data_IF_088483865808
#
_entry.id   IF_088483865808
#
_cell.length_a   1.000
_cell.length_b   1.000
_cell.length_c   1.000
_cell.angle_alpha   90.00
_cell.angle_beta   90.00
_cell.angle_gamma   90.00
#
_symmetry.space_group_name_H-M   'P 1'
#
loop_
_entity.id
_entity.type
_entity.pdbx_description
1 polymer ?
#
# COMPACT_ATOMS: atom_id res chain seq x y z
N UNK A 1 -2.89 11.81 9.92
CA UNK A 1 -3.56 10.53 9.41
C UNK A 1 -4.70 10.60 8.49
N UNK A 2 -3.51 10.25 6.71
CA UNK A 2 -5.19 10.41 5.86
C UNK A 2 -5.80 9.04 6.04
N UNK A 3 -7.10 8.80 6.09
CA UNK A 3 -8.38 7.87 5.77
C UNK A 3 -8.54 8.13 4.27
N UNK A 4 -7.78 7.33 3.65
CA UNK A 4 -8.57 7.34 2.21
C UNK A 4 -9.65 6.18 2.12
N UNK A 5 -10.22 5.43 2.75
CA UNK A 5 -10.95 4.29 3.07
C UNK A 5 -12.12 4.19 1.92
N UNK A 6 -12.60 5.61 1.91
CA UNK A 6 -13.91 5.64 1.10
C UNK A 6 -13.72 5.74 -0.71
N UNK A 7 -12.30 6.00 -0.94
CA UNK A 7 -11.70 6.13 -2.23
C UNK A 7 -10.71 5.71 -2.76
N UNK A 8 -10.25 4.45 -2.12
CA UNK A 8 -9.81 3.91 -3.15
C UNK A 8 -10.76 2.64 -3.77
N UNK A 9 -10.51 2.56 -4.92
CA UNK A 9 -11.26 1.72 -5.81
C UNK A 9 -10.51 0.59 -5.85
N UNK A 10 -9.63 0.15 -6.11
CA UNK A 10 -8.56 -0.92 -6.43
C UNK A 10 -7.09 -0.44 -5.69
N UNK A 11 -6.66 -1.48 -4.76
CA UNK A 11 -5.08 -1.87 -4.08
C UNK A 11 -5.27 -3.25 -4.27
N UNK A 12 -3.49 -3.75 -4.90
CA UNK A 12 -2.66 -4.98 -5.00
C UNK A 12 -1.89 -4.74 -4.00
N UNK A 13 -2.07 -6.56 -2.72
CA UNK A 13 -1.13 -7.20 -2.12
C UNK A 13 0.42 -6.58 -2.61
N UNK A 14 1.42 -6.32 -2.42
CA UNK A 14 2.85 -6.26 -3.18
C UNK A 14 3.29 -7.60 -3.14
N UNK A 15 3.90 -8.14 -4.20
CA UNK A 15 4.95 -9.40 -3.56
C UNK A 15 5.70 -9.37 -2.86
N UNK A 16 6.29 -10.29 -2.40
CA UNK A 16 7.74 -10.35 -1.79
C UNK A 16 7.90 -11.64 -1.79
N UNK A 17 9.08 -11.55 -2.48
CA UNK A 17 10.34 -12.58 -3.35
C UNK A 17 12.00 -12.94 -2.33
N UNK A 18 11.88 -13.92 -2.70
CA UNK A 18 13.46 -14.50 -1.97
C UNK A 18 14.04 -14.76 -3.38
N UNK A 19 15.32 -13.98 -3.80
CA UNK A 19 16.07 -14.41 -4.80
C UNK A 19 16.84 -15.52 -4.19
N UNK A 20 17.10 -16.75 -5.31
CA UNK A 20 17.84 -18.00 -5.20
C UNK A 20 19.02 -17.33 -5.14
N UNK A 21 20.23 -17.58 -4.59
CA UNK A 21 21.73 -17.92 -4.82
C UNK A 21 21.98 -19.38 -5.19
N UNK A 22 22.62 -19.52 -6.51
CA UNK A 22 23.52 -20.16 -7.19
C UNK A 22 24.47 -20.59 -6.78
N UNK A 23 24.66 -21.69 -6.05
CA UNK A 23 26.20 -22.14 -5.99
C UNK A 23 26.43 -23.50 -6.38
N UNK A 24 27.34 -23.27 -7.93
CA UNK A 24 27.61 -24.42 -8.51
C UNK A 24 28.22 -25.84 -7.64
N UNK A 25 28.06 -27.23 -7.70
CA UNK A 25 28.20 -28.03 -6.86
C UNK A 25 28.48 -29.22 -8.13
N UNK A 26 29.54 -29.88 -7.89
CA UNK A 26 29.92 -30.89 -8.90
C UNK A 26 28.81 -31.28 -10.19
N UNK A 27 29.05 -30.01 -10.76
CA UNK A 27 28.49 -30.65 -11.94
C UNK A 27 26.30 -30.11 -11.82
N UNK A 28 26.23 -29.95 -10.76
CA UNK A 28 24.97 -29.27 -10.32
C UNK A 28 24.79 -27.59 -9.89
N UNK A 29 23.79 -27.07 -10.11
CA UNK A 29 23.12 -25.68 -9.15
C UNK A 29 22.73 -26.11 -7.84
N UNK A 30 22.98 -26.00 -7.04
CA UNK A 30 22.07 -25.72 -5.32
C UNK A 30 22.25 -24.57 -5.17
N UNK A 31 21.05 -24.36 -4.97
CA UNK A 31 20.07 -23.44 -4.61
C UNK A 31 19.58 -22.62 -2.81
N UNK A 32 20.52 -21.95 -2.42
CA UNK A 32 20.41 -21.49 -1.73
C UNK A 32 18.97 -19.57 -1.48
N UNK A 33 18.84 -19.81 -0.36
CA UNK A 33 17.86 -18.96 -0.15
C UNK A 33 18.46 -17.33 -0.30
N UNK A 34 18.26 -16.42 -0.88
CA UNK A 34 19.16 -15.68 -0.79
C UNK A 34 18.56 -14.06 -0.25
N UNK A 35 19.06 -12.88 -0.64
CA UNK A 35 17.39 -12.02 -0.08
C UNK A 35 16.41 -12.14 -0.58
N UNK A 36 15.26 -11.59 0.37
CA UNK A 36 14.25 -10.87 0.59
C UNK A 36 13.69 -9.39 -0.23
N UNK A 37 12.99 -9.46 -1.41
CA UNK A 37 12.50 -8.05 -1.79
C UNK A 37 11.54 -7.91 -1.86
N UNK A 38 10.63 -6.59 -1.42
CA UNK A 38 9.34 -6.32 -1.52
C UNK A 38 8.97 -5.59 -2.95
N UNK A 39 8.16 -6.20 -3.81
CA UNK A 39 7.35 -5.11 -5.05
C UNK A 39 6.44 -3.75 -4.50
N UNK A 40 6.74 -2.73 -5.11
CA UNK A 40 5.96 -1.65 -4.88
C UNK A 40 4.53 -2.51 -5.40
N UNK A 41 4.09 -1.03 -4.21
CA UNK A 41 2.53 -0.99 -3.99
C UNK A 41 1.61 0.30 -4.64
N UNK A 42 0.78 -0.76 -5.41
CA UNK A 42 0.18 -0.01 -6.27
C UNK A 42 -1.28 0.26 -5.75
N UNK A 43 -1.92 1.40 -5.72
CA UNK A 43 -3.40 1.73 -5.40
C UNK A 43 -3.76 2.92 -6.49
N UNK A 44 -5.33 2.72 -6.66
CA UNK A 44 -5.91 2.93 -7.71
C UNK A 44 -7.12 4.11 -7.13
N UNK A 45 -6.95 5.15 -7.03
CA UNK A 45 -7.94 6.44 -6.57
C UNK A 45 -8.75 6.94 -7.05
N UNK A 46 -10.20 7.25 -6.57
CA UNK A 46 -10.90 8.07 -7.66
C UNK A 46 -10.05 9.55 -6.87
N UNK A 47 -10.38 9.87 -7.97
CA UNK A 47 -10.54 11.33 -7.78
C UNK A 47 -12.08 12.28 -7.16
N UNK A 48 -11.28 12.87 -6.15
CA UNK A 48 -12.40 14.14 -5.69
C UNK A 48 -12.85 15.14 -6.69
N UNK A 49 -13.97 15.98 -5.90
CA UNK A 49 -14.12 17.44 -6.75
C UNK A 49 -12.94 18.46 -6.62
N UNK A 50 -12.76 18.28 -4.96
CA UNK A 50 -12.03 18.98 -4.50
C UNK A 50 -10.47 18.85 -4.80
N UNK A 51 -10.35 17.48 -5.52
CA UNK A 51 -8.35 17.14 -5.68
C UNK A 51 -7.94 17.06 -4.24
N UNK A 52 -8.41 16.86 -3.12
CA UNK A 52 -8.05 16.96 -1.72
C UNK A 52 -6.88 15.56 -1.64
N UNK A 53 -7.00 14.54 -2.05
CA UNK A 53 -6.43 13.28 -1.94
C UNK A 53 -5.34 13.53 -3.06
N UNK A 54 -5.19 13.76 -4.46
CA UNK A 54 -4.24 13.91 -4.93
C UNK A 54 -2.98 14.96 -4.80
N UNK A 55 -3.78 16.59 -4.06
CA UNK A 55 -3.04 17.39 -3.65
C UNK A 55 -2.38 16.98 -2.18
N UNK A 56 -2.61 15.84 -1.43
CA UNK A 56 -2.22 15.31 -0.39
C UNK A 56 -0.67 15.11 -0.91
N UNK A 57 -1.21 13.72 -1.84
CA UNK A 57 0.09 12.99 -2.49
C UNK A 57 1.43 13.86 -3.30
N UNK A 58 0.84 15.15 -3.63
CA UNK A 58 2.16 15.97 -4.05
C UNK A 58 2.27 16.98 -3.05
N UNK A 59 1.87 16.58 -2.26
CA UNK A 59 2.43 17.67 -1.18
C UNK A 59 3.33 17.03 -0.34
N UNK A 60 3.03 15.50 -0.12
CA UNK A 60 3.87 14.53 0.15
C UNK A 60 5.36 14.26 -0.69
N UNK A 61 4.64 14.32 -1.82
CA UNK A 61 6.49 13.90 -2.89
C UNK A 61 7.09 15.32 -2.97
N UNK A 62 6.30 16.57 -2.60
CA UNK A 62 7.02 17.91 -2.66
C UNK A 62 7.83 17.77 -1.02
N UNK A 63 7.72 17.55 -0.53
CA UNK A 63 8.40 17.04 1.35
C UNK A 63 8.92 16.22 0.78
N UNK A 64 9.20 15.33 -0.12
CA UNK A 64 10.46 14.36 -0.07
C UNK A 64 11.46 15.03 -1.18
N UNK A 65 10.84 15.82 -2.40
CA UNK A 65 11.93 16.13 -3.12
C UNK A 65 10.85 17.71 -3.86
N UNK A 66 11.70 18.96 -3.52
CA UNK A 66 10.99 19.80 -4.08
C UNK A 66 11.43 20.41 -5.01
N UNK A 67 10.33 20.61 -5.87
CA UNK A 67 10.31 20.96 -7.41
C UNK A 67 11.25 22.05 -7.92
N UNK A 68 11.22 23.36 -6.59
CA UNK A 68 11.94 24.61 -7.25
C UNK A 68 13.49 24.28 -6.94
N UNK A 69 14.12 23.53 -6.10
CA UNK A 69 14.99 23.72 -5.29
C UNK A 69 16.00 22.72 -5.22
N UNK A 70 15.01 21.36 -5.82
CA UNK A 70 15.74 19.96 -5.21
C UNK A 70 16.23 19.44 -3.49
N UNK A 71 15.73 20.58 -2.99
CA UNK A 71 15.73 20.41 -1.39
C UNK A 71 14.60 19.66 -0.72
N UNK A 72 14.91 18.95 -0.27
CA UNK A 72 13.87 17.55 0.37
C UNK A 72 14.38 17.28 1.82
N UNK A 73 13.65 16.52 2.89
CA UNK A 73 13.91 15.80 3.99
C UNK A 73 15.13 14.86 3.54
N UNK A 74 16.28 15.06 4.88
CA UNK A 74 17.36 14.21 4.50
C UNK A 74 17.06 13.20 5.50
N UNK A 75 16.56 12.83 6.42
CA UNK A 75 16.06 11.87 7.45
C UNK A 75 14.78 11.30 6.88
N UNK A 76 14.85 9.59 6.21
CA UNK A 76 13.75 8.51 5.92
C UNK A 76 12.85 8.79 6.21
N UNK A 77 12.61 8.38 7.80
CA UNK A 77 11.61 8.61 8.99
C UNK A 77 10.69 9.79 9.03
N UNK A 78 11.12 11.15 8.45
CA UNK A 78 10.36 12.32 8.21
C UNK A 78 9.34 11.75 7.36
N UNK A 79 9.46 11.01 6.21
CA UNK A 79 8.83 11.29 5.16
C UNK A 79 8.42 9.82 4.95
N UNK A 80 8.84 8.51 5.84
CA UNK A 80 8.09 7.57 5.19
C UNK A 80 7.19 7.17 6.61
N UNK A 81 6.47 6.75 5.94
CA UNK A 81 5.02 6.49 7.29
C UNK A 81 4.41 5.09 7.12
N UNK A 82 3.68 4.36 8.13
CA UNK A 82 3.24 2.82 8.01
C UNK A 82 1.87 3.29 7.55
N UNK A 83 1.20 2.21 6.89
CA UNK A 83 -0.24 2.20 6.61
C UNK A 83 -0.44 0.84 6.78
N UNK A 84 -2.26 0.86 6.74
CA UNK A 84 -2.85 -0.33 7.25
C UNK A 84 -3.84 -0.22 6.07
N UNK A 85 -3.40 -1.91 5.03
CA UNK A 85 -4.62 -2.39 4.57
C UNK A 85 -5.23 -3.11 5.21
N UNK A 86 -6.92 -3.11 5.06
CA UNK A 86 -7.55 -4.21 5.71
C UNK A 86 -8.64 -4.74 4.43
N UNK A 87 -8.26 -6.10 4.68
CA UNK A 87 -9.35 -6.62 3.91
C UNK A 87 -10.71 -6.88 4.64
N UNK A 88 -12.12 -6.37 4.04
CA UNK A 88 -13.27 -6.08 4.64
C UNK A 88 -14.47 -7.34 4.23
N UNK A 89 -14.90 -8.10 4.92
CA UNK A 89 -15.90 -8.89 4.52
C UNK A 89 -17.35 -8.41 4.13
N UNK A 90 -18.22 -9.62 3.19
CA UNK A 90 -19.09 -8.46 2.49
C UNK A 90 -20.34 -8.74 3.47
N UNK A 91 -19.93 -10.07 4.49
CA UNK A 91 -21.38 -10.07 5.56
C UNK A 91 -20.89 -10.74 6.38
N UNK A 92 -21.40 -10.82 7.59
CA UNK A 92 -21.11 -11.19 8.86
C UNK A 92 -21.37 -12.63 8.81
N UNK A 93 -20.75 -13.24 8.79
CA UNK A 93 -20.67 -15.01 9.08
C UNK A 93 -21.07 -15.69 10.37
N UNK A 94 -22.36 -15.63 10.43
CA UNK A 94 -22.97 -16.69 11.89
C UNK A 94 -22.20 -16.12 13.05
N UNK A 95 -23.13 -15.14 13.67
CA UNK A 95 -23.14 -15.47 14.96
C UNK A 95 -24.65 -14.70 15.52
N UNK A 96 -24.99 -14.80 17.00
CA UNK A 96 -26.64 -14.05 17.07
C UNK A 96 -26.11 -13.08 17.36
N UNK A 97 -26.88 -12.36 16.89
CA UNK A 97 -27.01 -10.97 17.26
C UNK A 97 -27.51 -11.02 18.39
N UNK A 98 -27.29 -9.17 18.83
CA UNK A 98 -27.60 -7.87 17.86
C UNK A 98 -25.95 -7.03 18.24
N UNK A 99 -25.11 -6.13 17.02
CA UNK A 99 -24.40 -5.24 17.43
C UNK A 99 -24.69 -4.64 16.16
N UNK A 100 -24.67 -3.21 16.71
CA UNK A 100 -24.77 -2.16 15.49
C UNK A 100 -24.52 -2.48 14.32
N UNK A 101 -25.08 -2.20 13.09
CA UNK A 101 -25.12 -1.94 11.89
C UNK A 101 -23.96 -1.48 11.23
N UNK A 102 -22.84 -0.48 11.73
CA UNK A 102 -22.23 -0.54 11.15
C UNK A 102 -20.90 -0.88 11.29
N UNK A 103 -20.32 -1.80 11.94
CA UNK A 103 -19.10 -2.68 11.60
C UNK A 103 -19.08 -3.75 10.42
N UNK A 104 -18.10 -3.48 9.21
CA UNK A 104 -17.89 -4.53 8.44
C UNK A 104 -17.01 -5.29 8.83
N UNK A 105 -16.82 -6.75 9.16
CA UNK A 105 -16.10 -7.61 9.49
C UNK A 105 -14.40 -7.24 9.13
N UNK A 106 -13.63 -6.83 9.62
CA UNK A 106 -11.94 -7.13 9.13
C UNK A 106 -11.86 -8.85 8.72
N UNK A 107 -11.53 -8.85 7.92
CA UNK A 107 -10.73 -10.33 7.64
C UNK A 107 -9.73 -10.53 7.42
N UNK A 108 -8.96 -9.81 7.17
CA UNK A 108 -7.55 -10.12 7.28
C UNK A 108 -7.18 -8.33 7.25
N UNK A 109 -5.61 -7.75 7.96
CA UNK A 109 -5.05 -6.79 7.66
C UNK A 109 -3.64 -6.98 7.77
N UNK A 110 -3.30 -5.80 7.00
CA UNK A 110 -1.47 -5.98 6.42
C UNK A 110 -1.24 -4.85 7.26
N UNK A 111 0.05 -4.47 7.39
CA UNK A 111 1.05 -3.34 8.19
C UNK A 111 2.32 -3.54 7.38
N UNK A 112 2.32 -2.04 6.58
CA UNK A 112 3.20 -1.57 5.66
C UNK A 112 4.38 -0.95 6.03
N UNK A 113 4.90 -0.79 6.37
CA UNK A 113 5.81 -0.24 6.86
C UNK A 113 6.88 0.33 6.10
N UNK A 114 7.50 1.62 6.54
CA UNK A 114 8.54 2.90 5.39
C UNK A 114 7.90 3.03 4.35
N UNK A 115 6.06 3.26 3.73
CA UNK A 115 5.97 3.65 2.79
C UNK A 115 6.05 4.98 2.21
N UNK A 116 6.17 5.21 0.94
CA UNK A 116 6.21 6.78 0.47
C UNK A 116 6.13 6.69 -0.84
N UNK A 117 5.38 7.67 -1.58
CA UNK A 117 5.09 7.49 -2.66
C UNK A 117 6.26 8.50 -3.98
N UNK A 118 6.19 6.92 -4.93
CA UNK A 118 7.26 7.35 -6.06
C UNK A 118 6.71 7.90 -7.60
N UNK A 119 5.40 7.04 -7.84
CA UNK A 119 4.84 7.76 -8.86
C UNK A 119 3.57 8.32 -8.60
N UNK A 120 2.77 8.97 -9.31
CA UNK A 120 1.49 9.60 -9.34
C UNK A 120 0.85 9.38 -10.59
N UNK A 121 -0.09 8.51 -11.24
CA UNK A 121 0.00 9.23 -12.68
C UNK A 121 -1.29 10.31 -13.21
N UNK A 122 -1.06 10.67 -14.77
CA UNK A 122 -1.71 11.59 -15.00
C UNK A 122 -3.04 11.38 -14.77
N UNK A 123 -3.79 12.32 -14.93
CA UNK A 123 -5.49 12.19 -15.30
C UNK A 123 -5.78 12.95 -16.63
N UNK A 124 -6.18 11.88 -17.56
CA UNK A 124 -6.36 12.40 -18.89
C UNK A 124 -7.63 12.92 -18.60
N UNK A 125 -8.14 14.62 -19.10
CA UNK A 125 -8.29 15.27 -19.27
C UNK A 125 -8.83 15.36 -20.57
N UNK A 126 -10.52 15.33 -20.63
CA UNK A 126 -10.93 14.98 -21.83
C UNK A 126 -12.87 15.83 -22.04
N UNK A 127 -12.88 17.03 -22.81
CA UNK A 127 -14.10 17.39 -22.73
C UNK A 127 -15.21 16.49 -23.43
N UNK A 128 -15.10 15.39 -23.63
CA UNK A 128 -15.66 14.30 -23.99
C UNK A 128 -16.68 13.13 -23.53
N UNK A 129 -15.43 13.49 -22.47
CA UNK A 129 -15.92 12.06 -21.21
C UNK A 129 -16.58 12.63 -19.96
N UNK A 130 -17.66 13.61 -20.18
CA UNK A 130 -17.98 14.39 -19.11
C UNK A 130 -18.58 13.05 -18.18
N UNK A 131 -19.39 11.78 -18.41
CA UNK A 131 -19.63 11.14 -17.74
C UNK A 131 -18.68 9.90 -16.85
N UNK A 132 -17.40 10.02 -17.15
CA UNK A 132 -16.17 9.44 -16.81
C UNK A 132 -16.14 9.69 -15.39
N UNK A 133 -16.19 8.61 -14.00
CA UNK A 133 -15.30 8.74 -13.02
C UNK A 133 -13.83 9.14 -13.19
N UNK A 134 -13.02 10.47 -12.56
CA UNK A 134 -11.77 10.24 -12.85
C UNK A 134 -10.71 9.52 -11.71
N UNK A 135 -9.94 8.69 -12.57
CA UNK A 135 -9.39 8.17 -11.46
C UNK A 135 -7.98 8.17 -11.76
N UNK A 136 -7.04 8.30 -10.74
CA UNK A 136 -5.36 7.75 -10.92
C UNK A 136 -4.60 7.13 -10.04
N UNK A 137 -3.48 6.59 -10.46
CA UNK A 137 -2.77 5.51 -9.73
C UNK A 137 -1.47 6.27 -9.15
N UNK A 138 -1.48 5.63 -7.92
CA UNK A 138 -0.19 5.77 -6.78
C UNK A 138 0.48 4.23 -6.76
N UNK A 139 1.84 4.57 -7.12
CA UNK A 139 2.71 3.90 -6.99
C UNK A 139 3.99 4.56 -5.53
N UNK A 140 3.81 3.03 -4.52
CA UNK A 140 4.44 3.50 -3.52
C UNK A 140 5.54 2.33 -3.32
N UNK A 141 6.73 2.99 -2.93
CA UNK A 141 7.87 1.85 -2.26
C UNK A 141 7.75 1.56 -0.55
N UNK A 142 7.73 0.41 -0.22
CA UNK A 142 7.29 -0.12 0.91
C UNK A 142 8.68 -1.06 1.05
N UNK A 143 9.39 -0.56 2.51
CA UNK A 143 10.18 -1.13 3.00
C UNK A 143 10.32 -2.96 3.52
N UNK A 144 8.86 -2.96 3.90
CA UNK A 144 8.79 -4.49 4.68
C UNK A 144 7.12 -4.69 4.67
N UNK A 145 6.80 -5.76 4.63
CA UNK A 145 5.23 -5.29 5.38
C UNK A 145 4.76 -7.13 6.07
N UNK A 146 3.95 -6.97 6.84
CA UNK A 146 3.39 -8.06 7.85
C UNK A 146 2.13 -8.37 7.55
N UNK A 147 1.73 -9.64 7.65
CA UNK A 147 0.04 -10.05 7.66
C UNK A 147 -0.57 -10.21 9.43
N UNK A 148 -1.09 -9.45 9.43
CA UNK A 148 -1.86 -9.08 10.88
C UNK A 148 -3.07 -9.99 10.74
N UNK A 149 -3.33 -10.81 12.32
CA UNK A 149 -4.70 -11.10 12.41
C UNK A 149 -6.08 -10.48 12.69
N UNK A 150 -7.11 -10.25 12.53
CA UNK A 150 -8.06 -9.12 12.30
C UNK A 150 -8.03 -8.39 13.79
N UNK A 151 -7.72 -8.68 14.86
CA UNK A 151 -7.17 -8.12 16.28
C UNK A 151 -6.18 -7.44 15.94
N UNK A 152 -5.33 -7.11 15.30
CA UNK A 152 -4.07 -6.44 15.05
C UNK A 152 -2.67 -7.18 15.49
N UNK A 153 -2.72 -8.27 15.66
CA UNK A 153 -1.76 -9.32 15.93
C UNK A 153 -0.74 -9.58 14.83
N UNK A 154 0.46 -9.99 14.96
CA UNK A 154 1.08 -10.09 14.23
C UNK A 154 1.00 -11.84 13.77
N UNK A 155 0.33 -12.33 12.74
CA UNK A 155 0.43 -13.79 12.20
C UNK A 155 1.71 -15.01 12.42
N UNK A 156 2.74 -14.09 12.42
CA UNK A 156 3.94 -14.48 12.46
C UNK A 156 4.11 -14.11 13.44
N UNK A 157 3.53 -15.55 14.66
CA UNK A 157 4.51 -16.09 15.84
C UNK A 157 5.87 -15.94 15.72
N UNK A 158 6.24 -15.12 16.90
CA UNK A 158 7.77 -15.05 17.26
C UNK A 158 8.39 -16.40 17.12
N UNK A 159 8.93 -17.39 16.50
CA UNK A 159 9.45 -18.35 16.41
C UNK A 159 10.97 -18.22 17.91
N UNK A 160 10.34 -18.75 18.80
CA UNK A 160 11.40 -18.55 19.76
C UNK A 160 12.57 -19.83 19.54
#
# INVERSE_FOLDING_TARGET
EMCIRDRVKAAQLPASNITPIQIPFRGRNLKIAGDRTFAPWTVTVINDVDFSIRTAFERWMNLINKHEDNAGLTFSYDYQKDVYVRQLGRSRLGGPAPLSSTEIPVLKQYRFYGVFPTTISDIPLSYDSSDSIEEFTVEMQVQWWDALNPDGTTQLGTNS
#
